data_IF_818456022759
#
_entry.id   IF_818456022759
#
_cell.length_a   1.000
_cell.length_b   1.000
_cell.length_c   1.000
_cell.angle_alpha   90.00
_cell.angle_beta   90.00
_cell.angle_gamma   90.00
#
_symmetry.space_group_name_H-M   'P 1'
#
loop_
_entity.id
_entity.type
_entity.pdbx_description
1 polymer ?
#
# COMPACT_ATOMS: atom_id res chain seq x y z
N UNK A 1 -7.18 26.59 -12.71
CA UNK A 1 -6.42 26.03 -11.55
C UNK A 1 -6.64 25.05 -12.14
N UNK A 2 -5.05 24.41 -12.83
CA UNK A 2 -4.95 22.77 -12.94
C UNK A 2 -4.03 22.18 -11.67
N UNK A 3 -4.75 21.04 -10.89
CA UNK A 3 -4.09 20.35 -10.14
C UNK A 3 -3.16 19.76 -10.63
N UNK A 4 -1.75 20.05 -9.95
CA UNK A 4 -0.49 19.61 -10.60
C UNK A 4 -0.04 18.08 -9.99
N UNK A 5 -0.62 17.67 -8.99
CA UNK A 5 -0.90 16.57 -8.22
C UNK A 5 -1.82 16.39 -7.20
N UNK A 6 -2.52 15.10 -8.04
CA UNK A 6 -3.77 14.30 -7.33
C UNK A 6 -3.31 13.01 -6.41
N UNK A 7 -3.59 13.21 -5.08
CA UNK A 7 -3.25 12.13 -4.17
C UNK A 7 -4.64 11.16 -4.09
N UNK A 8 -4.78 9.83 -4.43
CA UNK A 8 -5.74 9.22 -4.59
C UNK A 8 -5.84 8.27 -3.72
N UNK A 9 -6.87 7.44 -3.35
CA UNK A 9 -6.77 5.66 -2.60
C UNK A 9 -6.33 4.93 -3.66
N UNK A 10 -6.19 3.58 -3.08
CA UNK A 10 -5.97 2.42 -3.88
C UNK A 10 -6.60 1.39 -4.57
N UNK A 11 -8.27 1.85 -4.33
CA UNK A 11 -9.04 1.08 -4.79
C UNK A 11 -8.85 1.37 -6.17
N UNK A 12 -9.41 -0.16 -6.70
CA UNK A 12 -9.23 -0.22 -8.19
C UNK A 12 -10.40 0.33 -9.23
N UNK A 13 -11.43 0.73 -7.81
CA UNK A 13 -13.12 1.21 -8.56
C UNK A 13 -12.84 2.76 -8.66
N UNK A 14 -11.43 3.37 -7.77
CA UNK A 14 -11.80 4.73 -7.90
C UNK A 14 -10.40 4.93 -9.26
N UNK A 15 -9.59 3.94 -9.29
CA UNK A 15 -8.44 4.01 -10.24
C UNK A 15 -9.28 4.04 -11.53
N UNK A 16 -10.19 3.25 -11.89
CA UNK A 16 -10.86 3.16 -12.86
C UNK A 16 -11.83 4.07 -13.10
N UNK A 17 -12.40 5.02 -11.80
CA UNK A 17 -13.63 5.93 -12.11
C UNK A 17 -12.89 7.41 -12.22
N UNK A 18 -11.12 7.15 -12.59
CA UNK A 18 -10.28 8.39 -12.85
C UNK A 18 -9.97 7.94 -14.14
N UNK A 19 -10.16 6.92 -15.13
CA UNK A 19 -10.49 6.80 -15.98
C UNK A 19 -8.73 6.38 -16.68
N UNK A 20 -7.73 6.12 -15.17
CA UNK A 20 -6.21 6.30 -15.10
C UNK A 20 -6.08 5.03 -16.08
N UNK A 21 -5.04 5.70 -17.50
CA UNK A 21 -4.39 4.50 -18.04
C UNK A 21 -2.81 5.12 -17.34
N UNK A 22 -2.34 4.34 -16.19
CA UNK A 22 -1.52 4.42 -15.56
C UNK A 22 -0.28 4.65 -16.41
N UNK A 23 0.74 5.68 -16.32
CA UNK A 23 1.91 6.03 -17.65
C UNK A 23 0.83 7.21 -18.88
N UNK A 24 1.27 7.69 -18.88
CA UNK A 24 0.94 8.81 -20.07
C UNK A 24 -0.82 9.30 -20.51
N UNK A 25 -0.33 10.57 -20.45
CA UNK A 25 -1.34 12.05 -21.28
C UNK A 25 -2.71 11.83 -20.70
N UNK A 26 -3.14 12.95 -20.12
CA UNK A 26 -2.67 14.42 -20.46
C UNK A 26 -2.24 15.47 -19.89
N UNK A 27 -1.18 16.29 -19.95
CA UNK A 27 -1.31 17.71 -19.89
C UNK A 27 -1.78 17.98 -18.02
N UNK A 28 -0.42 18.11 -17.50
CA UNK A 28 -0.65 18.88 -16.13
C UNK A 28 -0.66 18.34 -14.69
N UNK A 29 -1.70 17.19 -14.37
CA UNK A 29 -1.79 16.45 -13.46
C UNK A 29 -1.10 15.06 -13.09
N UNK A 30 -0.32 14.91 -12.02
CA UNK A 30 0.37 13.75 -11.82
C UNK A 30 -0.75 12.93 -10.89
N UNK A 31 -0.80 11.55 -10.82
CA UNK A 31 -1.57 11.15 -10.35
C UNK A 31 -0.63 10.16 -9.28
N UNK A 32 -0.93 10.09 -8.10
CA UNK A 32 -0.03 9.18 -6.80
C UNK A 32 -0.57 8.36 -5.67
N UNK A 33 -0.50 7.70 -5.52
CA UNK A 33 -0.72 6.85 -4.12
C UNK A 33 -0.37 7.79 -3.02
N UNK A 34 -1.77 7.54 -2.22
CA UNK A 34 -1.26 8.48 -0.67
C UNK A 34 -1.40 7.30 0.45
N UNK A 35 0.10 7.94 1.10
CA UNK A 35 0.54 6.89 2.38
C UNK A 35 -0.36 6.77 3.49
N UNK A 36 -0.69 8.12 3.51
CA UNK A 36 -2.43 8.28 4.59
C UNK A 36 -3.46 7.01 4.02
N UNK A 37 -3.93 7.05 3.09
CA UNK A 37 -4.85 5.97 2.67
C UNK A 37 -4.38 4.87 2.92
N UNK A 38 -3.18 4.21 2.72
CA UNK A 38 -2.30 3.01 2.83
C UNK A 38 -2.44 2.93 4.11
N UNK A 39 -1.73 3.49 4.86
CA UNK A 39 -1.81 3.34 6.68
C UNK A 39 -3.69 3.10 7.25
N UNK A 40 -4.87 4.09 6.33
CA UNK A 40 -6.01 3.94 7.15
C UNK A 40 -6.52 2.50 6.51
N UNK A 41 -6.10 1.95 5.49
CA UNK A 41 -6.26 0.77 5.06
C UNK A 41 -6.15 -0.69 5.53
N UNK A 42 -4.80 -0.19 5.98
CA UNK A 42 -4.04 -1.24 7.12
C UNK A 42 -4.82 -1.16 7.95
N UNK A 43 -4.75 0.19 8.91
CA UNK A 43 -5.54 0.11 10.23
C UNK A 43 -6.68 -0.41 10.27
N UNK A 44 -7.60 -0.54 9.08
CA UNK A 44 -9.08 -1.34 8.43
C UNK A 44 -8.68 -2.73 8.47
N UNK A 45 -8.02 -3.11 8.08
CA UNK A 45 -7.28 -4.86 7.91
C UNK A 45 -7.15 -5.41 8.94
N UNK A 46 -6.32 -4.70 9.91
CA UNK A 46 -5.40 -4.66 11.28
C UNK A 46 -7.01 -5.35 12.15
N UNK A 47 -7.79 -4.64 12.18
CA UNK A 47 -9.29 -4.05 12.55
C UNK A 47 -9.93 -5.39 12.47
N UNK A 48 -10.18 -5.69 11.22
CA UNK A 48 -10.93 -6.94 10.73
C UNK A 48 -10.48 -8.24 11.02
N UNK A 49 -8.94 -8.13 11.24
CA UNK A 49 -8.34 -9.21 11.65
C UNK A 49 -8.19 -9.25 12.75
N UNK A 50 -8.94 -9.00 13.73
CA UNK A 50 -8.92 -9.18 15.13
C UNK A 50 -7.84 -7.97 15.84
N UNK A 51 -7.02 -7.98 15.41
CA UNK A 51 -5.86 -7.06 15.51
C UNK A 51 -4.82 -5.97 16.55
N UNK A 52 -6.48 -5.59 16.83
CA UNK A 52 -6.45 -3.82 17.00
C UNK A 52 -5.87 -3.53 18.39
N UNK A 53 -5.72 -4.46 19.38
CA UNK A 53 -5.09 -4.64 20.75
C UNK A 53 -3.94 -4.79 20.39
N UNK A 54 -3.30 -5.75 19.95
CA UNK A 54 -1.86 -5.89 19.58
C UNK A 54 -1.67 -5.18 19.16
N UNK A 55 -1.93 -3.92 17.80
CA UNK A 55 -1.57 -2.78 17.33
C UNK A 55 -1.56 -1.67 18.00
N UNK A 56 -2.04 -1.66 19.17
CA UNK A 56 -2.09 -0.38 20.16
C UNK A 56 -1.43 -0.63 21.18
N UNK A 57 -1.04 -1.78 22.07
CA UNK A 57 -0.36 -2.24 22.72
C UNK A 57 1.22 -2.55 22.93
N UNK A 58 1.24 -3.41 21.60
CA UNK A 58 2.33 -3.99 21.17
C UNK A 58 3.43 -3.67 20.25
N UNK A 59 4.22 -2.56 20.81
CA UNK A 59 5.09 -1.92 19.63
C UNK A 59 6.06 -3.10 18.80
N UNK A 60 6.40 -4.13 19.30
CA UNK A 60 6.74 -5.19 17.96
C UNK A 60 5.90 -5.33 16.98
N UNK A 61 4.53 -5.59 17.69
CA UNK A 61 3.57 -6.24 16.70
C UNK A 61 3.49 -4.98 15.76
N UNK A 62 3.05 -3.45 16.35
CA UNK A 62 2.84 -2.53 15.58
C UNK A 62 4.19 -1.72 14.38
N UNK A 63 5.41 -2.55 15.27
CA UNK A 63 6.54 -2.34 14.17
C UNK A 63 6.33 -3.31 13.43
N UNK A 64 5.77 -4.48 13.30
CA UNK A 64 5.80 -5.23 12.06
C UNK A 64 4.71 -4.97 11.16
N UNK A 65 3.52 -4.34 11.18
CA UNK A 65 2.65 -3.89 10.49
C UNK A 65 3.37 -2.44 9.92
N UNK A 66 4.01 -1.66 10.82
CA UNK A 66 4.45 -0.70 10.03
C UNK A 66 5.82 -1.36 8.69
N UNK A 67 6.21 -2.98 8.81
CA UNK A 67 7.32 -3.00 8.02
C UNK A 67 6.51 -3.47 6.37
N UNK A 68 4.92 -3.94 6.94
CA UNK A 68 4.39 -4.02 5.22
C UNK A 68 4.18 -2.50 4.96
N UNK A 69 3.97 -1.37 5.65
CA UNK A 69 3.66 -0.31 5.07
C UNK A 69 4.88 0.53 4.26
N UNK A 70 5.84 -0.26 4.74
CA UNK A 70 7.27 0.08 4.26
C UNK A 70 7.65 -0.10 3.13
N UNK A 71 6.99 -1.68 2.74
CA UNK A 71 7.08 -1.66 1.27
C UNK A 71 6.60 -1.01 0.34
N UNK A 72 5.62 0.19 0.45
CA UNK A 72 5.51 1.24 -0.43
C UNK A 72 6.46 2.31 -0.60
N UNK A 73 7.86 2.30 0.21
CA UNK A 73 8.90 3.39 -0.33
C UNK A 73 9.79 2.27 -1.38
N UNK A 74 9.74 0.91 -1.39
CA UNK A 74 10.81 0.60 -2.19
C UNK A 74 10.53 0.79 -4.15
N UNK A 75 11.75 0.61 -4.21
CA UNK A 75 11.51 0.52 -5.98
C UNK A 75 10.62 -0.35 -6.88
N UNK A 76 10.24 -0.10 -7.54
CA UNK A 76 9.22 -1.31 -8.46
C UNK A 76 9.76 -2.94 -8.54
N UNK A 77 10.83 -2.51 -8.47
CA UNK A 77 12.05 -4.30 -8.83
C UNK A 77 12.17 -4.39 -7.32
N UNK A 78 12.17 -4.08 -6.42
CA UNK A 78 12.57 -4.25 -5.06
C UNK A 78 11.24 -5.11 -4.52
N UNK A 79 10.32 -4.91 -4.93
CA UNK A 79 8.97 -4.99 -3.99
C UNK A 79 8.71 -6.46 -4.00
N UNK A 80 8.81 -7.07 -5.05
CA UNK A 80 8.90 -8.40 -4.94
C UNK A 80 9.69 -9.48 -3.96
N UNK A 81 11.25 -8.94 -3.96
CA UNK A 81 11.99 -9.36 -3.01
C UNK A 81 11.44 -8.67 -1.54
N UNK A 82 11.12 -7.27 -1.21
CA UNK A 82 10.87 -6.90 0.05
C UNK A 82 9.62 -7.63 0.58
N UNK A 83 8.20 -8.39 0.13
CA UNK A 83 7.38 -9.15 0.17
C UNK A 83 7.96 -10.67 0.66
N UNK A 84 8.98 -11.48 0.04
CA UNK A 84 9.55 -12.54 0.08
C UNK A 84 10.10 -12.62 1.30
N UNK A 85 10.67 -11.52 1.49
CA UNK A 85 11.93 -10.84 2.99
C UNK A 85 11.08 -10.86 4.14
N UNK A 86 9.30 -10.17 3.96
CA UNK A 86 8.59 -10.10 5.07
C UNK A 86 8.03 -11.31 5.52
N UNK A 87 7.77 -12.04 4.17
CA UNK A 87 7.15 -13.16 4.67
C UNK A 87 7.97 -14.55 5.16
N UNK A 88 9.44 -14.40 5.31
CA UNK A 88 10.20 -15.63 5.74
C UNK A 88 10.44 -14.73 7.12
N UNK A 89 10.20 -13.49 7.27
CA UNK A 89 10.70 -12.94 9.32
C UNK A 89 9.32 -12.35 9.56
N UNK A 90 8.51 -11.87 9.43
CA UNK A 90 7.32 -11.78 10.26
C UNK A 90 6.26 -12.81 10.71
N UNK A 91 6.11 -12.89 12.02
CA UNK A 91 5.08 -13.90 12.84
C UNK A 91 3.73 -14.23 11.59
N UNK A 92 4.04 -15.66 11.75
CA UNK A 92 2.80 -16.27 10.75
C UNK A 92 1.43 -15.89 10.66
N UNK A 93 1.29 -15.25 11.68
CA UNK A 93 -0.32 -14.24 11.85
C UNK A 93 -0.46 -13.11 11.29
N UNK A 94 0.68 -12.56 10.77
CA UNK A 94 0.60 -11.13 10.18
C UNK A 94 0.21 -11.99 8.35
N UNK A 95 0.72 -13.67 8.21
CA UNK A 95 0.43 -13.52 6.54
C UNK A 95 -0.77 -13.06 5.97
N UNK A 96 -1.97 -12.90 6.48
CA UNK A 96 -3.22 -12.41 6.13
C UNK A 96 -2.80 -11.07 6.04
N UNK A 97 -2.32 -9.93 6.48
CA UNK A 97 -2.30 -9.05 6.58
C UNK A 97 -1.38 -8.80 5.14
N UNK A 98 -0.08 -9.54 4.99
CA UNK A 98 0.83 -9.03 4.19
C UNK A 98 0.18 -9.53 2.98
N UNK A 99 -0.70 -11.00 2.87
CA UNK A 99 -1.02 -11.54 1.90
C UNK A 99 -2.59 -10.41 0.96
N UNK A 100 -3.00 -9.67 1.84
CA UNK A 100 -4.12 -8.67 1.45
C UNK A 100 -3.55 -7.21 0.78
N UNK A 101 -2.18 -7.26 0.93
CA UNK A 101 -1.33 -5.95 -0.22
C UNK A 101 -0.86 -6.89 -1.41
N UNK A 102 -0.31 -7.94 -1.26
CA UNK A 102 0.31 -8.53 -2.41
C UNK A 102 -0.25 -8.80 -3.71
N UNK A 103 -2.02 -9.42 -3.04
CA UNK A 103 -3.25 -10.16 -3.87
C UNK A 103 -3.66 -8.72 -5.04
N UNK A 104 -3.33 -9.40 -6.59
CA UNK A 104 -3.73 -8.56 -7.77
C UNK A 104 -5.04 -7.39 -7.36
N UNK A 105 -5.65 -8.22 -6.82
CA UNK A 105 -6.80 -7.00 -6.88
C UNK A 105 -7.00 -6.16 -5.78
N UNK A 106 -6.07 -6.22 -5.10
CA UNK A 106 -5.61 -5.56 -3.61
C UNK A 106 -4.23 -5.08 -3.56
N UNK A 107 -3.41 -4.87 -4.77
CA UNK A 107 -2.53 -4.62 -4.73
C UNK A 107 -1.83 -3.04 -4.60
N UNK A 108 -2.36 -2.83 -3.47
CA UNK A 108 -2.19 -1.08 -3.06
C UNK A 108 -0.58 -0.65 -3.03
N UNK A 109 0.37 -1.15 -2.53
CA UNK A 109 1.85 -0.94 -2.60
C UNK A 109 2.41 -0.99 -3.90
N UNK A 110 2.37 -2.11 -4.56
CA UNK A 110 2.93 -2.15 -6.24
C UNK A 110 2.34 -0.65 -7.09
N UNK A 111 1.19 -0.28 -6.10
CA UNK A 111 0.19 0.71 -7.31
C UNK A 111 0.64 1.90 -6.59
N UNK A 112 1.45 2.18 -5.72
CA UNK A 112 2.12 3.35 -4.83
C UNK A 112 3.77 3.41 -5.39
N UNK A 113 4.55 2.05 -5.94
CA UNK A 113 5.91 2.22 -6.57
C UNK A 113 5.76 2.58 -8.02
N UNK A 114 4.97 2.27 -8.72
CA UNK A 114 4.90 2.86 -9.70
C UNK A 114 5.12 4.42 -10.04
N UNK A 115 4.27 4.99 -9.30
CA UNK A 115 3.86 6.75 -9.09
C UNK A 115 5.09 7.58 -8.46
N UNK A 116 5.77 6.91 -7.24
CA UNK A 116 6.85 7.55 -6.41
C UNK A 116 7.95 7.98 -7.25
N UNK A 117 8.45 6.84 -8.60
CA UNK A 117 10.04 6.73 -9.13
C UNK A 117 9.74 7.94 -11.02
N UNK A 118 8.02 8.60 -11.16
CA UNK A 118 8.75 8.99 -12.61
C UNK A 118 8.99 10.66 -12.00
#
# INVERSE_FOLDING_TARGET
>A
MESKLIMMDFELASINAFGVKFVTTTHSSIISGCFFHLQNSIQRKVQGLGFKTNYEQDPVFSHHVNQIAALAFLQPNDVSQGFDDLYNSLPQMLHPLLGYFEDEKNNRILLMNVLLLQ
#
